data_IF_074338514688
#
_entry.id   IF_074338514688
#
_cell.length_a   1.000
_cell.length_b   1.000
_cell.length_c   1.000
_cell.angle_alpha   90.00
_cell.angle_beta   90.00
_cell.angle_gamma   90.00
#
_symmetry.space_group_name_H-M   'P 1'
#
loop_
_entity.id
_entity.type
_entity.pdbx_description
1 polymer ?
#
# COMPACT_ATOMS: atom_id res chain seq x y z
N UNK A 1 -1.04 14.13 8.32
CA UNK A 1 -1.76 13.92 7.48
C UNK A 1 -1.89 14.81 6.24
N UNK A 2 -1.61 16.33 6.22
CA UNK A 2 -1.56 17.25 5.73
C UNK A 2 -0.28 16.98 4.81
N UNK A 3 0.80 16.50 5.65
CA UNK A 3 2.36 16.07 4.44
C UNK A 3 1.71 15.16 3.42
N UNK A 4 1.03 13.90 3.74
CA UNK A 4 0.57 13.08 3.12
C UNK A 4 -0.40 13.76 1.66
N UNK A 5 -1.57 14.43 2.33
CA UNK A 5 -2.22 15.13 0.94
C UNK A 5 -0.93 16.13 0.05
N UNK A 6 -0.26 16.73 0.90
CA UNK A 6 0.94 17.60 0.05
C UNK A 6 1.60 16.84 -1.11
N UNK A 7 1.96 15.87 -0.46
CA UNK A 7 2.72 14.96 -0.80
C UNK A 7 1.83 14.50 -2.25
N UNK A 8 0.84 13.65 -2.16
CA UNK A 8 -0.18 12.49 -3.18
C UNK A 8 -0.46 13.90 -4.39
N UNK A 9 -0.37 15.22 -3.86
CA UNK A 9 -1.21 16.41 -4.49
C UNK A 9 -0.19 16.78 -5.90
N UNK A 10 1.06 16.77 -4.89
CA UNK A 10 2.37 17.54 -5.63
C UNK A 10 2.53 17.27 -7.11
N UNK A 11 2.40 15.60 -7.96
CA UNK A 11 2.41 15.91 -8.84
C UNK A 11 1.39 16.44 -10.29
N UNK A 12 0.42 16.74 -9.39
CA UNK A 12 -0.78 17.10 -10.37
C UNK A 12 -0.27 18.71 -10.73
N UNK A 13 -0.02 19.54 -9.73
CA UNK A 13 0.08 20.85 -9.51
C UNK A 13 1.33 21.61 -11.02
N UNK A 14 1.65 20.57 -11.58
CA UNK A 14 2.22 21.07 -12.66
C UNK A 14 1.45 20.68 -13.46
N UNK A 15 0.43 20.40 -13.94
CA UNK A 15 -0.42 20.52 -15.00
C UNK A 15 -1.09 21.06 -15.12
N UNK A 16 -1.77 21.89 -16.49
CA UNK A 16 -2.42 22.57 -16.59
C UNK A 16 -3.55 22.45 -15.86
N UNK A 17 -4.91 23.48 -15.70
CA UNK A 17 -5.81 23.06 -15.27
C UNK A 17 -6.82 22.03 -16.51
N UNK A 18 -7.00 22.58 -17.37
CA UNK A 18 -7.70 22.19 -18.41
C UNK A 18 -7.29 20.87 -19.04
N UNK A 19 -5.73 20.50 -19.09
CA UNK A 19 -5.98 19.37 -19.02
C UNK A 19 -5.91 18.61 -18.05
N UNK A 20 -5.30 18.89 -16.80
CA UNK A 20 -5.34 17.81 -15.76
C UNK A 20 -7.61 17.51 -15.79
N UNK A 21 -8.26 17.92 -15.56
CA UNK A 21 -9.52 17.93 -16.37
C UNK A 21 -9.89 17.04 -16.87
N UNK A 22 -9.44 17.22 -18.40
CA UNK A 22 -9.46 16.18 -19.86
C UNK A 22 -9.01 14.72 -19.18
N UNK A 23 -7.42 14.91 -18.09
CA UNK A 23 -7.02 13.71 -18.14
C UNK A 23 -7.87 12.67 -16.98
N UNK A 24 -8.26 13.33 -16.05
CA UNK A 24 -9.54 13.17 -15.05
C UNK A 24 -10.40 12.22 -15.77
N UNK A 25 -10.85 13.05 -16.94
CA UNK A 25 -12.23 12.80 -18.00
C UNK A 25 -12.51 11.67 -18.46
N UNK A 26 -11.14 11.31 -19.30
CA UNK A 26 -10.51 10.54 -19.81
C UNK A 26 -9.79 9.00 -19.18
N UNK A 27 -9.95 9.19 -18.06
CA UNK A 27 -9.77 8.54 -17.04
C UNK A 27 -10.31 7.54 -16.29
N UNK A 28 -12.06 8.69 -16.72
CA UNK A 28 -13.39 7.50 -15.93
C UNK A 28 -13.67 6.66 -16.62
N UNK A 29 -13.11 6.19 -17.15
CA UNK A 29 -13.52 5.01 -18.14
C UNK A 29 -12.67 4.09 -18.21
N UNK A 30 -11.36 3.96 -17.07
CA UNK A 30 -10.60 3.42 -17.10
C UNK A 30 -11.00 1.74 -16.59
N UNK A 31 -10.41 1.33 -16.89
CA UNK A 31 -11.00 -0.39 -16.71
C UNK A 31 -10.61 -0.80 -15.23
N UNK A 32 -11.76 -1.22 -14.17
CA UNK A 32 -12.08 -1.27 -12.92
C UNK A 32 -11.87 -0.20 -12.26
N UNK A 33 -12.38 0.88 -12.15
CA UNK A 33 -12.77 2.14 -11.98
C UNK A 33 -13.85 2.69 -11.62
N UNK A 34 -14.36 2.91 -10.83
CA UNK A 34 -15.56 4.18 -10.91
C UNK A 34 -15.11 5.75 -10.26
N UNK A 35 -16.34 6.51 -10.75
CA UNK A 35 -16.09 7.88 -10.11
C UNK A 35 -17.21 8.46 -9.45
N UNK A 36 -16.65 8.86 -8.28
CA UNK A 36 -17.70 9.39 -7.33
C UNK A 36 -17.55 11.02 -8.03
N UNK A 37 -18.89 11.76 -7.70
CA UNK A 37 -18.69 13.03 -8.37
C UNK A 37 -20.46 13.55 -7.55
N UNK A 38 -20.14 15.45 -7.66
CA UNK A 38 -21.14 16.20 -7.47
C UNK A 38 -21.45 17.26 -8.52
N UNK A 39 -23.02 17.16 -8.94
CA UNK A 39 -23.17 18.16 -9.92
C UNK A 39 -23.43 19.79 -9.61
N UNK A 40 -24.31 20.02 -8.52
CA UNK A 40 -24.23 21.44 -7.89
C UNK A 40 -23.89 21.29 -6.90
N UNK A 41 -23.50 22.52 -6.19
CA UNK A 41 -23.03 22.93 -5.01
C UNK A 41 -23.97 22.28 -3.67
N UNK A 42 -25.24 22.11 -4.21
CA UNK A 42 -26.60 21.87 -2.94
C UNK A 42 -27.03 20.42 -3.05
N UNK A 43 -26.31 19.60 -4.16
CA UNK A 43 -27.07 18.57 -4.50
C UNK A 43 -25.70 17.41 -3.82
N UNK A 44 -26.39 16.05 -3.73
CA UNK A 44 -25.98 15.07 -3.17
C UNK A 44 -24.50 14.58 -3.68
N UNK A 45 -23.40 13.81 -3.31
CA UNK A 45 -22.68 13.24 -3.75
C UNK A 45 -23.55 11.71 -4.19
N UNK A 46 -23.01 11.67 -5.58
CA UNK A 46 -23.21 9.80 -6.35
C UNK A 46 -22.55 8.84 -6.93
N UNK A 47 -22.50 7.98 -7.65
CA UNK A 47 -21.63 7.78 -8.59
C UNK A 47 -21.69 7.92 -9.95
N UNK A 48 -21.04 8.51 -10.62
CA UNK A 48 -21.10 9.35 -11.63
C UNK A 48 -20.94 8.33 -12.90
N UNK A 49 -19.91 7.10 -12.74
CA UNK A 49 -18.93 6.35 -13.69
C UNK A 49 -19.01 5.51 -12.76
N UNK A 50 -18.88 4.03 -13.67
CA UNK A 50 -18.40 2.92 -13.52
C UNK A 50 -18.13 2.24 -14.99
N UNK A 51 -16.92 1.54 -14.66
CA UNK A 51 -16.24 0.59 -15.51
C UNK A 51 -15.58 -0.77 -14.52
N UNK A 52 -16.80 -1.45 -14.41
CA UNK A 52 -16.56 -2.59 -13.39
C UNK A 52 -17.42 -4.06 -14.47
N UNK A 53 -16.80 -5.25 -13.74
CA UNK A 53 -17.89 -6.09 -14.28
C UNK A 53 -18.93 -6.43 -14.34
N UNK A 54 -19.68 -7.17 -15.34
CA UNK A 54 -21.38 -7.26 -15.84
C UNK A 54 -21.66 -8.34 -14.41
N UNK A 55 -21.00 -8.86 -13.63
CA UNK A 55 -21.49 -9.65 -12.44
C UNK A 55 -21.98 -8.81 -11.42
N UNK A 56 -23.32 -8.78 -10.65
CA UNK A 56 -23.65 -8.15 -10.18
C UNK A 56 -23.07 -8.30 -8.82
N UNK A 57 -22.80 -9.15 -8.08
CA UNK A 57 -22.00 -9.51 -6.87
C UNK A 57 -20.80 -9.21 -6.83
N UNK A 58 -19.75 -9.12 -7.73
CA UNK A 58 -18.85 -8.43 -8.09
C UNK A 58 -18.68 -6.82 -8.13
N UNK A 59 -19.68 -6.12 -9.25
CA UNK A 59 -19.80 -5.34 -9.53
C UNK A 59 -19.69 -4.65 -7.74
N UNK A 60 -21.47 -5.27 -7.24
CA UNK A 60 -21.53 -4.47 -5.96
C UNK A 60 -20.09 -4.27 -4.60
N UNK A 61 -19.54 -5.68 -4.98
CA UNK A 61 -18.36 -5.76 -4.08
C UNK A 61 -17.22 -4.17 -4.27
N UNK A 62 -17.27 -4.76 -5.42
CA UNK A 62 -16.02 -3.72 -6.34
C UNK A 62 -16.68 -1.77 -6.04
N UNK A 63 -17.91 -1.56 -5.96
CA UNK A 63 -18.62 -0.25 -5.17
C UNK A 63 -18.72 -0.20 -4.15
N UNK A 64 -18.66 -1.34 -3.01
CA UNK A 64 -19.03 -1.00 -1.22
C UNK A 64 -17.80 -0.18 -0.66
N UNK A 65 -16.65 0.04 -1.64
CA UNK A 65 -15.57 1.35 -1.03
C UNK A 65 -15.95 2.87 -1.16
N UNK A 66 -16.21 2.66 -2.21
CA UNK A 66 -17.22 3.95 -2.90
C UNK A 66 -18.67 4.11 -2.19
N UNK A 67 -19.39 3.45 -2.19
CA UNK A 67 -20.58 4.11 -0.79
C UNK A 67 -20.01 4.20 0.30
N UNK A 68 -19.28 3.75 1.27
CA UNK A 68 -18.58 4.07 2.48
C UNK A 68 -17.82 5.49 2.40
N UNK A 69 -17.51 5.97 1.30
CA UNK A 69 -17.10 7.46 1.53
C UNK A 69 -17.81 8.71 0.91
N UNK A 70 -18.97 7.82 -0.17
CA UNK A 70 -19.99 8.63 0.25
C UNK A 70 -20.77 9.20 1.42
N UNK A 71 -20.69 7.53 2.27
CA UNK A 71 -21.59 8.21 3.50
C UNK A 71 -20.69 8.83 4.08
N UNK A 72 -19.24 8.48 4.48
CA UNK A 72 -18.41 9.88 5.18
C UNK A 72 -18.41 11.15 4.71
N UNK A 73 -18.55 11.01 3.46
CA UNK A 73 -18.71 12.49 2.58
C UNK A 73 -19.95 13.42 2.96
N UNK A 74 -20.94 12.98 3.20
CA UNK A 74 -22.79 13.21 4.21
C UNK A 74 -22.15 14.34 5.05
N UNK A 75 -21.67 14.36 5.96
CA UNK A 75 -21.28 15.49 6.74
C UNK A 75 -20.63 16.53 6.12
N UNK A 76 -20.39 16.84 5.24
CA UNK A 76 -19.40 18.01 4.64
C UNK A 76 -19.38 18.41 3.31
N UNK A 77 -20.61 17.49 3.32
CA UNK A 77 -21.30 17.65 1.57
C UNK A 77 -21.94 19.59 0.95
N UNK A 78 -22.32 20.09 1.86
CA UNK A 78 -22.67 21.29 1.86
C UNK A 78 -21.87 22.01 1.87
N UNK A 79 -20.73 21.92 2.32
CA UNK A 79 -19.41 22.35 2.13
C UNK A 79 -18.18 22.29 0.78
N UNK A 80 -18.98 21.37 0.41
CA UNK A 80 -17.84 20.87 -0.77
C UNK A 80 -18.26 21.17 -1.71
N UNK A 81 -17.63 21.63 -2.61
CA UNK A 81 -17.79 22.30 -4.88
C UNK A 81 -17.95 21.10 -5.32
N UNK A 82 -18.22 21.45 -6.22
CA UNK A 82 -18.84 20.52 -7.44
C UNK A 82 -16.94 19.91 -7.14
N UNK A 83 -17.10 18.04 -7.75
CA UNK A 83 -16.34 17.30 -7.48
C UNK A 83 -16.65 16.36 -8.57
N UNK A 84 -15.51 15.88 -8.97
CA UNK A 84 -15.46 14.36 -9.83
C UNK A 84 -13.87 14.04 -9.12
N UNK A 85 -14.28 12.60 -9.04
CA UNK A 85 -12.74 11.66 -8.83
C UNK A 85 -13.26 10.56 -8.73
N UNK A 86 -12.27 9.89 -9.68
CA UNK A 86 -11.81 8.32 -10.27
C UNK A 86 -11.02 7.66 -8.99
N UNK A 87 -11.72 6.50 -8.55
CA UNK A 87 -11.07 5.51 -7.78
C UNK A 87 -11.19 4.20 -8.36
N UNK A 88 -9.85 3.88 -7.78
CA UNK A 88 -10.01 2.39 -7.94
C UNK A 88 -10.59 1.53 -6.81
N UNK A 89 -11.36 0.92 -7.04
CA UNK A 89 -11.82 -0.19 -6.47
C UNK A 89 -11.14 -1.76 -5.42
N UNK A 90 -9.94 -1.72 -5.90
CA UNK A 90 -8.85 -2.62 -5.51
C UNK A 90 -8.34 -2.46 -4.50
N UNK A 91 -7.54 -3.46 -3.68
CA UNK A 91 -6.97 -3.00 -2.26
C UNK A 91 -5.05 -2.83 -2.56
N UNK A 92 -5.02 -2.69 -3.98
CA UNK A 92 -3.52 -2.67 -3.89
C UNK A 92 -3.35 -0.86 -5.24
N UNK A 93 -2.33 -0.05 -5.32
CA UNK A 93 -2.17 0.76 -5.90
C UNK A 93 -2.09 0.73 -6.95
N UNK A 94 -2.37 1.66 -8.35
CA UNK A 94 -2.75 0.85 -9.88
C UNK A 94 -1.59 2.37 -10.55
N UNK A 95 -1.72 3.56 -10.34
CA UNK A 95 -0.57 4.37 -10.62
C UNK A 95 0.72 4.09 -10.77
N UNK A 96 1.38 3.87 -11.67
CA UNK A 96 3.23 4.16 -11.40
C UNK A 96 3.26 5.03 -12.57
N UNK A 97 4.34 5.71 -12.14
CA UNK A 97 5.18 7.06 -13.08
C UNK A 97 6.56 6.93 -12.55
N UNK A 98 7.17 7.41 -13.93
CA UNK A 98 8.37 7.20 -13.59
C UNK A 98 9.29 8.38 -12.53
N UNK A 99 10.11 8.22 -12.07
CA UNK A 99 10.94 9.47 -11.76
C UNK A 99 10.91 11.05 -12.10
N UNK A 100 11.73 10.39 -13.85
CA UNK A 100 11.56 11.87 -14.60
C UNK A 100 10.53 12.66 -14.29
N UNK A 101 9.47 11.84 -15.02
CA UNK A 101 7.82 12.71 -15.11
C UNK A 101 7.52 13.02 -13.82
N UNK A 102 7.65 12.22 -13.07
CA UNK A 102 7.13 12.74 -11.76
C UNK A 102 8.33 13.77 -10.70
N UNK A 103 9.50 14.19 -11.14
CA UNK A 103 10.08 15.10 -10.47
C UNK A 103 10.07 16.41 -11.52
N UNK A 104 9.86 16.37 -12.88
CA UNK A 104 9.34 17.12 -13.55
C UNK A 104 7.94 17.82 -13.47
N UNK A 105 6.92 17.15 -13.20
CA UNK A 105 5.71 17.68 -12.54
C UNK A 105 5.78 18.36 -11.46
N UNK A 106 6.35 17.89 -10.38
CA UNK A 106 6.14 18.49 -8.90
C UNK A 106 7.30 19.43 -9.24
N UNK A 107 8.37 20.05 -9.90
CA UNK A 107 9.50 20.56 -10.14
C UNK A 107 8.25 22.16 -11.12
N UNK A 108 7.79 21.39 -11.65
CA UNK A 108 7.15 22.72 -12.63
C UNK A 108 5.74 23.38 -11.37
N UNK A 109 5.39 22.44 -10.92
CA UNK A 109 4.18 22.94 -9.98
C UNK A 109 4.58 24.27 -8.92
N UNK A 110 5.81 23.88 -8.43
CA UNK A 110 6.68 24.12 -7.47
C UNK A 110 7.04 25.70 -8.08
N UNK A 111 7.43 25.97 -9.36
CA UNK A 111 7.58 27.07 -9.83
C UNK A 111 6.38 27.76 -10.41
N UNK A 112 5.33 27.32 -10.01
CA UNK A 112 3.95 27.95 -10.76
C UNK A 112 3.97 27.64 -12.46
N UNK A 113 4.59 26.57 -13.02
CA UNK A 113 4.08 26.94 -14.25
C UNK A 113 4.07 25.09 -14.63
N UNK A 114 3.56 24.73 -15.77
CA UNK A 114 3.01 23.09 -16.37
C UNK A 114 3.86 22.99 -17.52
N UNK A 115 3.79 21.61 -17.10
CA UNK A 115 4.90 20.81 -18.26
C UNK A 115 3.82 20.76 -19.47
N UNK A 116 4.39 20.17 -20.52
CA UNK A 116 3.47 20.27 -21.70
C UNK A 116 3.62 18.36 -21.94
N UNK A 117 2.17 17.82 -21.05
CA UNK A 117 1.92 16.88 -21.56
C UNK A 117 1.68 15.95 -22.58
N UNK A 118 1.87 16.16 -23.72
CA UNK A 118 1.82 16.11 -25.16
C UNK A 118 3.39 15.99 -25.41
N UNK A 119 4.13 16.82 -25.31
CA UNK A 119 5.50 16.90 -25.82
C UNK A 119 6.20 16.35 -24.80
N UNK A 120 6.09 16.42 -23.11
CA UNK A 120 6.83 15.58 -22.28
C UNK A 120 6.29 14.01 -21.60
N UNK A 121 5.19 13.74 -22.56
CA UNK A 121 5.43 12.22 -22.56
C UNK A 121 6.22 11.05 -22.28
N UNK A 122 5.72 10.54 -21.15
CA UNK A 122 6.95 9.60 -20.76
C UNK A 122 6.62 8.32 -22.00
N UNK A 123 7.93 7.94 -22.39
CA UNK A 123 8.28 6.66 -23.36
C UNK A 123 7.41 5.33 -23.11
N UNK A 124 7.10 4.32 -23.67
CA UNK A 124 6.78 3.11 -23.21
C UNK A 124 7.84 3.03 -22.25
N UNK A 125 7.61 2.93 -20.77
CA UNK A 125 8.88 1.93 -20.29
C UNK A 125 8.06 1.36 -19.29
N UNK A 126 9.06 -0.02 -18.87
CA UNK A 126 8.22 -0.90 -17.58
C UNK A 126 9.60 -1.07 -17.11
N UNK A 127 9.07 -1.27 -15.52
CA UNK A 127 9.99 -1.83 -14.25
C UNK A 127 9.85 -0.86 -12.86
N UNK A 128 10.03 -1.20 -12.15
CA UNK A 128 9.61 -0.47 -10.76
C UNK A 128 11.18 0.57 -11.02
N UNK A 129 12.12 -0.02 -10.97
CA UNK A 129 13.53 1.13 -11.08
C UNK A 129 13.25 2.38 -11.80
N UNK A 130 12.58 2.23 -12.44
CA UNK A 130 12.29 3.49 -12.94
C UNK A 130 11.20 4.50 -12.14
N UNK A 131 10.79 4.44 -11.08
CA UNK A 131 10.58 5.43 -10.51
C UNK A 131 11.57 5.67 -9.31
N UNK A 132 12.72 5.40 -9.67
CA UNK A 132 13.34 5.57 -8.20
C UNK A 132 14.29 6.90 -9.66
N UNK A 133 15.37 7.48 -8.16
CA UNK A 133 16.25 8.32 -8.59
C UNK A 133 17.53 8.07 -9.67
N UNK A 134 18.55 8.26 -10.81
CA UNK A 134 19.24 7.29 -11.05
C UNK A 134 20.62 7.04 -10.49
N UNK A 135 20.65 7.93 -9.34
CA UNK A 135 21.75 8.33 -8.31
C UNK A 135 21.12 7.19 -6.99
N UNK A 136 20.14 7.19 -6.95
CA UNK A 136 19.40 5.83 -6.00
C UNK A 136 20.09 4.81 -5.74
N UNK A 137 20.39 3.71 -4.39
CA UNK A 137 21.15 2.38 -4.46
C UNK A 137 20.04 1.66 -4.79
N UNK A 138 18.86 1.70 -5.84
CA UNK A 138 18.42 0.76 -6.22
C UNK A 138 18.68 0.77 -7.89
N UNK A 139 19.60 1.51 -8.07
CA UNK A 139 20.14 1.77 -9.77
C UNK A 139 21.47 1.04 -9.33
N UNK A 140 21.89 0.53 -8.66
CA UNK A 140 23.20 -0.05 -8.29
C UNK A 140 23.53 -1.58 -8.76
N UNK A 141 24.41 -1.96 -9.44
CA UNK A 141 24.35 -3.06 -9.48
C UNK A 141 24.14 -4.14 -8.83
N UNK A 142 23.17 -5.15 -8.75
CA UNK A 142 23.06 -5.89 -7.82
C UNK A 142 24.18 -6.45 -7.28
N UNK A 143 24.19 -7.17 -6.45
CA UNK A 143 25.77 -7.53 -5.66
C UNK A 143 25.12 -9.62 -6.18
N UNK A 144 26.73 -9.86 -6.96
CA UNK A 144 26.75 -10.65 -7.83
C UNK A 144 26.85 -11.77 -6.82
N UNK A 145 27.09 -11.79 -5.71
CA UNK A 145 27.37 -13.38 -4.49
C UNK A 145 26.61 -13.05 -3.24
N UNK A 146 26.04 -13.88 -2.68
CA UNK A 146 25.39 -14.46 -1.32
C UNK A 146 26.68 -14.07 -0.28
N UNK A 147 28.05 -13.97 -0.71
CA UNK A 147 29.14 -13.61 0.24
C UNK A 147 29.37 -11.93 0.67
N UNK A 148 29.01 -11.52 -0.78
CA UNK A 148 29.20 -9.94 -0.84
C UNK A 148 27.63 -9.60 -0.47
N UNK A 149 26.28 -9.87 -0.94
CA UNK A 149 25.29 -9.33 0.17
C UNK A 149 25.16 -10.00 1.51
N UNK A 150 26.05 -10.95 1.87
CA UNK A 150 26.41 -11.23 3.39
C UNK A 150 26.96 -10.27 4.32
N UNK A 151 27.80 -9.10 3.12
CA UNK A 151 29.04 -8.09 3.69
C UNK A 151 27.99 -6.57 3.65
N UNK A 152 27.09 -6.66 2.88
CA UNK A 152 25.87 -5.68 3.28
C UNK A 152 24.87 -5.70 4.09
N UNK A 153 24.53 -7.04 4.56
CA UNK A 153 24.17 -7.09 6.00
C UNK A 153 24.33 -6.09 6.75
N UNK A 154 23.44 -5.22 7.03
CA UNK A 154 24.55 -4.32 8.73
C UNK A 154 24.70 -5.11 9.67
N UNK A 155 26.02 -5.11 9.45
CA UNK A 155 26.83 -5.50 10.68
C UNK A 155 26.15 -5.25 11.93
N UNK A 156 25.92 -4.12 12.18
CA UNK A 156 24.81 -3.32 13.25
C UNK A 156 22.99 -3.54 12.92
N UNK A 157 22.50 -4.12 13.71
CA UNK A 157 21.32 -3.94 13.48
C UNK A 157 20.93 -2.34 13.81
N UNK A 158 20.15 -1.87 13.50
CA UNK A 158 19.47 -0.33 14.04
C UNK A 158 18.41 0.14 14.00
N UNK A 159 17.64 1.12 15.16
CA UNK A 159 16.19 1.12 14.83
C UNK A 159 15.64 1.97 13.88
N UNK A 160 14.56 1.92 13.26
CA UNK A 160 13.87 2.50 12.44
C UNK A 160 13.67 4.02 12.67
N UNK A 161 14.27 5.20 12.39
CA UNK A 161 13.62 6.38 12.91
C UNK A 161 12.71 7.19 12.12
N UNK A 162 12.62 6.85 10.62
CA UNK A 162 11.82 7.27 9.64
C UNK A 162 11.17 6.03 8.65
N UNK A 163 9.97 5.72 9.08
CA UNK A 163 9.34 4.61 8.23
C UNK A 163 9.06 4.44 6.86
N UNK A 164 8.96 5.84 6.71
CA UNK A 164 8.34 6.35 5.15
C UNK A 164 10.02 5.99 4.04
N UNK A 165 11.05 6.70 5.10
CA UNK A 165 12.54 6.38 4.37
C UNK A 165 12.76 4.71 4.48
N UNK A 166 12.46 4.24 5.31
CA UNK A 166 12.81 2.88 5.79
C UNK A 166 11.92 2.11 4.60
N UNK A 167 10.78 2.03 4.17
CA UNK A 167 10.30 1.34 3.49
C UNK A 167 10.28 1.94 2.10
N UNK A 168 11.09 2.82 1.37
CA UNK A 168 11.27 3.19 0.48
C UNK A 168 12.13 2.46 -0.66
N UNK A 169 11.37 1.68 -1.65
CA UNK A 169 12.15 0.56 -2.58
C UNK A 169 13.72 1.06 -3.06
N UNK A 170 13.47 2.39 -3.25
CA UNK A 170 15.04 3.37 -3.90
C UNK A 170 15.74 2.83 -2.89
N UNK A 171 15.66 3.22 -1.76
CA UNK A 171 16.86 3.73 -0.67
C UNK A 171 17.00 2.31 -0.78
N UNK A 172 16.15 1.01 -0.30
CA UNK A 172 16.22 0.47 0.02
C UNK A 172 15.51 -1.11 -1.07
N UNK A 173 16.52 -1.65 -1.78
CA UNK A 173 16.06 -2.13 -3.21
C UNK A 173 15.53 -3.65 -2.55
N UNK A 174 16.30 -4.44 -1.58
CA UNK A 174 15.34 -5.75 -0.92
C UNK A 174 13.94 -5.89 -1.32
N UNK A 175 13.41 -4.63 -0.95
CA UNK A 175 11.68 -4.58 -0.43
C UNK A 175 11.27 -4.95 -1.88
N UNK A 176 11.86 -5.09 -3.21
CA UNK A 176 11.64 -5.02 -4.09
C UNK A 176 11.10 -6.77 -4.22
N UNK A 177 12.42 -7.58 -3.85
CA UNK A 177 12.35 -8.64 -3.50
C UNK A 177 11.47 -9.29 -2.40
N UNK A 178 10.76 -8.66 -1.82
CA UNK A 178 10.60 -9.15 -0.52
C UNK A 178 8.94 -8.81 -0.29
N UNK A 179 8.77 -7.50 -0.37
CA UNK A 179 7.15 -7.20 -0.78
C UNK A 179 6.12 -7.53 -1.48
N UNK A 180 5.37 -8.24 -1.21
CA UNK A 180 4.66 -8.79 -2.13
C UNK A 180 3.89 -8.13 -3.27
N UNK A 181 3.42 -6.68 -2.43
CA UNK A 181 3.16 -5.56 -3.73
C UNK A 181 4.35 -5.36 -4.97
N UNK A 182 5.41 -5.94 -4.85
CA UNK A 182 6.17 -5.74 -5.54
C UNK A 182 6.92 -7.63 -6.49
N UNK A 183 6.37 -8.07 -5.87
CA UNK A 183 6.49 -9.41 -5.91
C UNK A 183 5.50 -10.50 -7.34
N UNK A 184 4.39 -9.70 -6.68
CA UNK A 184 3.45 -9.60 -7.78
C UNK A 184 3.31 -9.27 -8.91
N UNK A 185 3.95 -8.25 -9.37
CA UNK A 185 4.69 -7.50 -10.68
C UNK A 185 5.69 -7.81 -11.14
N UNK A 186 6.82 -8.71 -10.94
CA UNK A 186 8.07 -9.46 -11.36
C UNK A 186 8.72 -7.98 -11.25
N UNK A 187 9.01 -7.45 -12.96
CA UNK A 187 10.18 -6.43 -13.39
C UNK A 187 9.69 -5.30 -12.91
N UNK A 188 8.29 -5.22 -12.41
CA UNK A 188 7.58 -4.14 -12.37
C UNK A 188 5.66 -3.67 -14.03
N UNK A 189 5.27 -2.41 -13.35
CA UNK A 189 4.03 -2.47 -14.62
C UNK A 189 4.96 -1.55 -15.62
N UNK A 190 4.08 -1.08 -16.37
CA UNK A 190 4.26 -0.11 -17.20
C UNK A 190 4.59 1.31 -16.77
N UNK A 191 5.06 2.66 -17.04
CA UNK A 191 4.53 3.92 -16.41
C UNK A 191 3.42 4.49 -17.09
N UNK A 192 2.73 5.03 -16.41
CA UNK A 192 2.13 6.05 -17.41
C UNK A 192 2.95 7.19 -18.02
N UNK A 193 2.22 7.51 -19.41
CA UNK A 193 2.67 8.76 -19.77
C UNK A 193 2.74 10.37 -18.67
N UNK A 194 2.28 10.10 -18.00
CA UNK A 194 2.04 11.75 -17.03
C UNK A 194 1.16 10.79 -16.06
N UNK A 195 0.61 12.45 -15.41
CA UNK A 195 0.32 12.15 -13.44
C UNK A 195 -0.88 11.93 -14.02
N UNK A 196 -1.71 11.00 -13.61
CA UNK A 196 -3.24 10.24 -13.63
C UNK A 196 -3.63 10.78 -12.26
N UNK A 197 -5.13 11.39 -12.20
CA UNK A 197 -5.69 11.61 -10.57
C UNK A 197 -6.35 10.33 -10.68
N UNK A 198 -5.97 9.19 -9.63
CA UNK A 198 -7.08 8.48 -9.53
C UNK A 198 -6.63 8.32 -7.94
N UNK A 199 -7.30 8.14 -7.04
CA UNK A 199 -7.75 8.23 -5.85
C UNK A 199 -7.84 6.34 -5.42
N UNK A 200 -6.92 6.04 -4.36
CA UNK A 200 -6.78 4.95 -3.76
C UNK A 200 -6.67 4.39 -2.02
N UNK A 201 -7.41 3.23 -1.50
CA UNK A 201 -6.61 3.22 -0.35
C UNK A 201 -5.42 2.84 0.25
N UNK A 202 -4.76 2.92 -0.62
CA UNK A 202 -3.15 2.25 -0.69
C UNK A 202 -2.14 2.71 -1.52
N UNK A 203 -0.99 3.36 -1.29
CA UNK A 203 -0.08 3.74 -2.46
C UNK A 203 1.35 3.09 -1.71
N UNK A 204 2.28 2.87 -2.56
CA UNK A 204 3.64 3.20 -2.34
C UNK A 204 4.68 3.81 -2.35
N UNK A 205 5.87 4.45 -2.27
CA UNK A 205 6.75 5.25 -2.47
C UNK A 205 6.49 5.69 -4.18
N UNK A 206 6.68 4.48 -4.66
CA UNK A 206 6.85 4.51 -6.05
C UNK A 206 5.24 4.42 -7.02
N UNK A 207 4.16 4.63 -6.15
CA UNK A 207 2.68 4.85 -6.99
C UNK A 207 2.47 6.34 -6.91
N UNK A 208 1.57 6.82 -7.78
CA UNK A 208 1.30 8.19 -7.67
C UNK A 208 -0.36 8.71 -7.51
N UNK A 209 -0.93 7.29 -7.14
CA UNK A 209 -2.05 7.15 -6.57
C UNK A 209 -2.40 8.35 -5.15
N UNK A 210 -3.62 9.05 -5.30
CA UNK A 210 -4.07 9.99 -4.23
C UNK A 210 -4.76 9.07 -3.53
N UNK A 211 -4.21 9.26 -1.95
CA UNK A 211 -4.47 7.79 -1.11
C UNK A 211 -5.57 8.85 0.01
N UNK A 212 -6.96 8.03 0.16
CA UNK A 212 -8.06 8.37 1.00
C UNK A 212 -7.93 7.73 2.36
N UNK A 213 -8.57 7.84 3.05
CA UNK A 213 -9.02 7.39 4.31
C UNK A 213 -9.57 5.39 3.95
N UNK A 214 -8.92 4.68 4.84
CA UNK A 214 -9.27 3.69 4.14
C UNK A 214 -10.89 3.33 4.56
N UNK A 215 -11.97 2.32 4.02
CA UNK A 215 -13.40 2.00 4.38
C UNK A 215 -13.31 1.34 5.62
N UNK A 216 -12.35 0.85 6.33
CA UNK A 216 -12.34 0.23 7.85
C UNK A 216 -11.64 0.64 8.71
N UNK A 217 -11.03 1.64 8.50
CA UNK A 217 -10.23 2.73 9.44
C UNK A 217 -10.97 3.41 10.55
N UNK A 218 -12.32 3.33 10.22
CA UNK A 218 -13.46 3.93 11.86
C UNK A 218 -13.58 2.81 12.31
N UNK A 219 -13.12 2.27 13.34
CA UNK A 219 -13.79 1.45 14.31
C UNK A 219 -14.23 2.27 15.65
N UNK A 220 -15.39 2.01 15.60
CA UNK A 220 -16.12 2.91 17.03
C UNK A 220 -15.31 1.92 18.30
N UNK A 221 -14.26 2.58 18.86
CA UNK A 221 -13.77 1.83 19.98
C UNK A 221 -13.17 0.62 19.88
N UNK A 222 -12.28 0.89 20.09
CA UNK A 222 -11.24 0.00 21.14
C UNK A 222 -11.14 0.81 22.64
N UNK A 223 -12.81 1.00 22.47
CA UNK A 223 -12.39 1.50 24.01
C UNK A 223 -13.68 0.27 25.20
N UNK A 224 -13.10 -1.10 24.34
CA UNK A 224 -13.96 -1.75 24.97
C UNK A 224 -13.33 -3.62 25.33
N UNK A 225 -12.47 -3.35 26.28
CA UNK A 225 -12.02 -4.33 27.23
C UNK A 225 -11.23 -3.37 28.45
N UNK A 226 -11.94 -3.43 29.32
CA UNK A 226 -11.57 -2.74 30.59
C UNK A 226 -10.33 -1.71 30.94
N UNK A 227 -10.27 -0.28 31.36
CA UNK A 227 -9.07 0.54 31.81
C UNK A 227 -7.72 -0.96 32.40
N UNK A 228 -8.45 -1.74 33.42
CA UNK A 228 -7.49 -2.98 33.69
C UNK A 228 -7.21 -3.71 32.66
N UNK A 229 -7.78 -3.71 31.72
CA UNK A 229 -6.78 -5.16 30.39
C UNK A 229 -6.35 -4.26 28.95
N UNK A 230 -5.08 -3.97 29.14
CA UNK A 230 -4.24 -3.70 28.23
C UNK A 230 -3.23 -2.84 28.89
N UNK A 231 -3.52 -2.57 30.36
CA UNK A 231 -2.10 -2.37 30.89
C UNK A 231 -0.73 -2.68 30.64
N UNK A 232 0.11 -1.92 29.97
CA UNK A 232 1.82 -2.77 29.60
C UNK A 232 2.49 -3.64 30.76
N UNK A 233 2.19 -2.90 31.91
CA UNK A 233 2.51 -3.60 32.69
C UNK A 233 2.29 -5.09 33.67
N UNK A 234 0.57 -5.09 32.66
CA UNK A 234 0.46 -6.38 32.92
C UNK A 234 0.15 -7.52 31.80
N UNK A 235 0.98 -7.18 31.11
CA UNK A 235 1.78 -7.89 30.19
C UNK A 235 2.74 -8.60 30.66
N UNK A 236 1.84 -10.24 30.76
CA UNK A 236 2.82 -10.95 31.28
C UNK A 236 3.98 -11.86 30.67
N UNK A 237 3.33 -11.73 29.12
CA UNK A 237 3.98 -12.61 27.83
C UNK A 237 4.54 -11.88 27.08
N UNK A 238 5.94 -11.82 27.08
CA UNK A 238 7.02 -11.09 26.58
C UNK A 238 7.12 -11.24 24.93
N UNK A 239 6.22 -12.63 24.38
CA UNK A 239 6.63 -12.92 23.21
C UNK A 239 5.48 -12.45 21.80
N UNK A 240 6.42 -12.06 21.05
CA UNK A 240 5.88 -11.54 19.74
C UNK A 240 4.59 -12.51 19.77
N UNK A 241 3.21 -11.98 19.48
CA UNK A 241 1.80 -12.16 18.83
C UNK A 241 1.65 -11.78 17.27
N UNK A 242 1.23 -12.83 16.91
CA UNK A 242 1.12 -12.31 15.21
C UNK A 242 0.05 -13.32 14.46
N UNK A 243 -1.36 -12.74 14.26
CA UNK A 243 -2.62 -14.11 13.81
C UNK A 243 -3.06 -13.15 12.91
N UNK A 244 -2.97 -13.77 11.55
CA UNK A 244 -3.83 -13.17 10.38
C UNK A 244 -3.76 -14.50 8.98
N UNK A 245 -4.61 -14.16 7.91
CA UNK A 245 -4.54 -14.74 7.04
C UNK A 245 -3.18 -14.53 6.08
N UNK A 246 -2.45 -14.82 5.25
CA UNK A 246 -1.24 -15.02 3.95
C UNK A 246 -1.94 -14.02 3.03
N UNK A 247 -2.75 -13.08 3.44
CA UNK A 247 -2.92 -11.70 2.66
C UNK A 247 -1.67 -11.05 2.53
N UNK A 248 -1.47 -10.34 1.33
CA UNK A 248 -0.91 -9.92 0.99
C UNK A 248 0.26 -9.79 -0.74
N UNK A 249 -0.01 -11.24 -0.90
CA UNK A 249 0.43 -12.06 -2.14
C UNK A 249 -0.56 -12.80 -2.63
N UNK A 250 -0.79 -13.29 -3.62
CA UNK A 250 -1.17 -14.60 -4.09
C UNK A 250 -0.61 -15.68 -4.08
N UNK A 251 -0.56 -16.80 -3.41
CA UNK A 251 0.10 -17.82 -3.57
C UNK A 251 -0.20 -19.20 -4.47
N UNK A 252 0.38 -19.05 -5.61
CA UNK A 252 0.63 -19.58 -6.55
C UNK A 252 1.92 -20.17 -7.04
N UNK A 253 1.84 -21.87 -8.05
CA UNK A 253 3.06 -22.11 -7.98
C UNK A 253 4.02 -21.52 -8.89
N UNK A 254 3.77 -20.20 -9.76
CA UNK A 254 3.94 -19.77 -10.66
C UNK A 254 4.81 -18.17 -10.28
N UNK A 255 4.62 -17.83 -8.97
CA UNK A 255 4.32 -16.52 -7.73
C UNK A 255 5.94 -16.90 -6.94
N UNK A 256 6.51 -16.00 -6.88
CA UNK A 256 7.28 -15.91 -5.71
C UNK A 256 7.29 -15.78 -3.97
N UNK A 257 5.89 -16.16 -4.04
CA UNK A 257 5.01 -15.77 -2.67
C UNK A 257 6.05 -16.18 -1.33
N UNK A 258 6.56 -17.42 -1.30
CA UNK A 258 7.49 -17.32 -0.40
C UNK A 258 8.26 -16.61 0.16
N UNK A 259 8.68 -15.56 -0.52
CA UNK A 259 9.89 -14.68 -0.22
C UNK A 259 8.83 -13.06 -0.02
N UNK A 260 7.59 -12.98 -0.01
CA UNK A 260 6.61 -12.13 0.62
C UNK A 260 6.58 -11.88 2.12
N UNK A 261 6.69 -11.00 2.78
CA UNK A 261 6.73 -10.92 4.37
C UNK A 261 6.12 -11.26 5.17
N UNK A 262 5.25 -11.83 4.96
CA UNK A 262 4.71 -12.96 5.91
C UNK A 262 5.09 -14.09 6.24
N UNK A 263 5.13 -14.77 4.76
CA UNK A 263 6.15 -16.21 4.64
C UNK A 263 6.97 -16.15 5.04
N UNK A 264 7.83 -15.31 4.88
CA UNK A 264 9.30 -15.11 5.75
C UNK A 264 8.97 -15.13 7.04
N UNK A 265 8.65 -14.52 7.52
CA UNK A 265 7.89 -14.21 8.96
C UNK A 265 7.84 -15.16 9.80
N UNK A 266 6.68 -15.74 8.80
CA UNK A 266 6.37 -17.38 9.31
C UNK A 266 7.57 -18.15 9.44
N UNK A 267 8.17 -18.21 8.45
CA UNK A 267 9.39 -19.20 8.25
C UNK A 267 10.20 -18.84 9.81
N UNK A 268 11.11 -17.84 9.78
CA UNK A 268 11.52 -17.18 10.46
C UNK A 268 10.68 -17.94 12.17
N UNK A 269 9.65 -17.83 12.46
CA UNK A 269 8.96 -18.29 13.48
C UNK A 269 9.31 -19.67 13.65
N UNK A 270 8.76 -20.37 12.29
CA UNK A 270 8.72 -22.01 12.54
C UNK A 270 10.38 -22.56 12.69
N UNK A 271 11.29 -21.81 12.44
CA UNK A 271 12.53 -22.64 12.60
C UNK A 271 12.85 -22.88 14.25
N UNK A 272 13.08 -24.25 14.81
CA UNK A 272 12.83 -24.20 16.14
C UNK A 272 13.68 -24.68 17.13
N UNK A 273 15.25 -24.22 16.32
CA UNK A 273 16.12 -24.06 16.91
C UNK A 273 17.13 -23.05 16.44
N UNK A 274 17.74 -21.84 17.63
CA UNK A 274 18.55 -21.22 17.19
C UNK A 274 17.78 -19.64 18.30
N UNK A 275 19.17 -19.00 18.77
CA UNK A 275 18.96 -17.65 19.00
C UNK A 275 18.92 -16.20 18.08
N UNK A 276 18.16 -15.63 18.55
CA UNK A 276 17.97 -13.92 17.63
C UNK A 276 18.41 -13.53 18.70
N UNK A 277 19.43 -12.32 18.24
CA UNK A 277 19.63 -11.20 18.72
C UNK A 277 18.46 -10.06 18.55
N UNK A 278 17.89 -9.65 19.52
CA UNK A 278 17.55 -8.18 19.16
C UNK A 278 17.83 -7.18 19.89
N UNK A 279 17.90 -5.83 19.28
CA UNK A 279 17.87 -4.38 19.51
C UNK A 279 17.04 -4.25 20.64
N UNK A 280 17.63 -3.38 22.09
CA UNK A 280 16.41 -3.29 22.71
C UNK A 280 16.83 -1.71 22.79
N UNK A 281 16.25 -1.04 23.03
CA UNK A 281 15.63 0.79 23.13
C UNK A 281 16.19 0.56 24.27
N UNK A 282 17.05 1.78 24.95
CA UNK A 282 17.55 2.17 26.02
C UNK A 282 16.36 2.84 26.48
N UNK A 283 15.40 2.72 27.57
CA UNK A 283 14.19 3.56 28.55
C UNK A 283 14.40 4.48 28.54
N UNK A 284 15.18 4.76 28.84
CA UNK A 284 16.09 6.61 29.67
C UNK A 284 15.82 7.55 28.67
N UNK A 285 15.86 7.66 27.40
CA UNK A 285 16.16 8.61 26.51
C UNK A 285 17.71 9.13 26.79
N UNK A 286 18.09 8.81 26.81
CA UNK A 286 19.89 9.27 27.34
C UNK A 286 20.57 8.98 26.11
N UNK A 287 20.79 9.66 24.86
CA UNK A 287 21.10 9.58 23.91
C UNK A 287 23.04 8.97 23.98
N UNK A 288 23.14 7.93 24.02
CA UNK A 288 24.61 7.44 24.23
C UNK A 288 25.39 6.70 25.00
N UNK A 289 25.85 5.29 24.05
CA UNK A 289 26.47 4.50 24.59
C UNK A 289 26.11 3.31 25.31
N UNK A 290 25.28 2.87 24.40
CA UNK A 290 25.37 1.14 24.23
C UNK A 290 24.26 0.67 24.17
N UNK A 291 24.56 0.00 22.88
CA UNK A 291 23.26 -1.08 22.18
C UNK A 291 23.13 -2.08 22.88
N UNK A 292 22.14 -2.21 23.82
CA UNK A 292 21.80 -3.31 24.75
C UNK A 292 21.71 -4.28 23.35
N UNK A 293 22.18 -5.85 23.55
CA UNK A 293 21.76 -6.90 22.32
C UNK A 293 21.13 -7.85 23.59
N UNK A 294 19.94 -7.99 23.39
CA UNK A 294 18.96 -9.22 24.04
C UNK A 294 19.22 -10.85 22.83
N UNK A 295 19.31 -11.79 23.69
CA UNK A 295 19.68 -13.05 22.76
C UNK A 295 18.56 -13.61 23.30
N UNK A 296 17.48 -13.97 22.17
CA UNK A 296 16.19 -14.41 22.34
C UNK A 296 16.41 -15.99 21.63
N UNK A 297 15.61 -16.87 23.05
CA UNK A 297 15.70 -17.81 22.64
C UNK A 297 14.15 -18.21 21.37
N UNK A 298 14.09 -18.87 20.08
CA UNK A 298 13.18 -19.33 19.65
C UNK A 298 11.92 -19.88 20.05
N UNK A 299 11.22 -19.84 20.40
CA UNK A 299 10.11 -21.00 21.17
C UNK A 299 8.75 -20.82 20.46
N UNK A 300 8.21 -22.06 19.82
CA UNK A 300 7.03 -21.99 18.94
C UNK A 300 5.86 -22.97 20.26
N UNK A 301 4.81 -22.28 20.45
CA UNK A 301 3.58 -22.65 21.27
C UNK A 301 2.45 -23.00 19.70
N UNK A 302 2.43 -23.92 19.27
CA UNK A 302 1.85 -24.12 18.25
C UNK A 302 -0.01 -24.37 18.54
N UNK A 303 -0.59 -23.57 18.38
CA UNK A 303 -1.84 -23.55 18.60
C UNK A 303 -2.35 -23.52 16.82
N UNK A 304 -2.33 -24.19 16.01
CA UNK A 304 -2.70 -24.11 15.01
C UNK A 304 -4.22 -24.92 14.89
N UNK A 305 -5.03 -24.06 15.01
CA UNK A 305 -6.31 -24.39 14.46
C UNK A 305 -6.85 -24.22 13.45
N UNK A 306 -6.30 -25.13 12.22
CA UNK A 306 -6.80 -25.49 11.09
C UNK A 306 -8.58 -25.68 11.10
N UNK A 307 -9.59 -24.68 11.05
CA UNK A 307 -10.99 -25.01 10.69
C UNK A 307 -10.97 -25.05 9.65
N UNK A 308 -10.94 -26.25 9.12
CA UNK A 308 -11.48 -26.85 7.67
C UNK A 308 -12.77 -26.82 7.39
N UNK A 309 -12.78 -25.25 6.77
CA UNK A 309 -14.67 -24.92 6.36
C UNK A 309 -15.02 -25.90 5.39
N UNK A 310 -15.20 -27.13 5.76
CA UNK A 310 -16.19 -27.78 4.88
C UNK A 310 -17.25 -27.17 4.01
N UNK A 311 -17.23 -26.22 3.31
CA UNK A 311 -18.13 -25.84 2.09
C UNK A 311 -19.20 -26.70 2.00
N UNK A 312 -20.08 -27.19 3.00
CA UNK A 312 -21.02 -28.30 2.84
C UNK A 312 -22.01 -28.13 1.42
N UNK A 313 -21.71 -28.86 0.08
CA UNK A 313 -22.35 -28.99 -0.80
C UNK A 313 -23.54 -29.64 -0.59
N UNK A 314 -24.68 -29.06 0.03
CA UNK A 314 -25.96 -29.27 -0.27
C UNK A 314 -26.97 -29.76 -1.56
N UNK A 315 -26.37 -30.92 -1.94
CA UNK A 315 -26.86 -31.62 -2.93
C UNK A 315 -28.23 -31.98 -2.83
N UNK A 316 -29.45 -30.81 -3.28
CA UNK A 316 -31.16 -31.11 -3.48
C UNK A 316 -31.60 -31.95 -4.41
N UNK A 317 -30.83 -33.52 -4.07
CA UNK A 317 -31.63 -34.30 -5.03
C UNK A 317 -32.39 -35.45 -4.37
N UNK A 318 -34.30 -35.26 -4.85
CA UNK A 318 -35.27 -35.93 -3.58
C UNK A 318 -36.28 -34.93 -4.07
N UNK A 319 -36.55 -35.51 -5.02
CA UNK A 319 -38.31 -35.07 -4.51
C UNK A 319 -39.51 -35.86 -4.73
N UNK A 320 -40.82 -35.28 -5.08
CA UNK A 320 -41.92 -35.21 -5.67
C UNK A 320 -43.10 -34.62 -6.23
N UNK A 321 -43.34 -34.66 -7.68
CA UNK A 321 -44.48 -35.15 -8.13
C UNK A 321 -44.18 -35.70 -9.29
#
# INVERSE_FOLDING_TARGET
EYDQIYRDLAPFWGIEPAQLQAVQRDWEGHVHSYTLGKSTPSGPFYVANETLPDDDHDRRRLLEGGYRILQLMKEVEEDLPLFRAVFSPHDNPNVFLTEEMRSKAIKAGKLGKYIDIDKDRTPYTRGWLHACPADSPANEPPIETEAEADKEKPKNKTFIYNHLLAMDPCNHPSILSQHGQFLSYGPGPSAEPFPVPQFSFCSTTLHTDIRVPHIGSWLSDVEGESSEEGEWERKEDDRLLWRGMNTGMYHAEDKPWRDAQRDRLMEMAQRPKGNVEILVSDTDGKSGGDEERLRVEKGVLASVSLRRVRRSRRSLIGGKR
#
